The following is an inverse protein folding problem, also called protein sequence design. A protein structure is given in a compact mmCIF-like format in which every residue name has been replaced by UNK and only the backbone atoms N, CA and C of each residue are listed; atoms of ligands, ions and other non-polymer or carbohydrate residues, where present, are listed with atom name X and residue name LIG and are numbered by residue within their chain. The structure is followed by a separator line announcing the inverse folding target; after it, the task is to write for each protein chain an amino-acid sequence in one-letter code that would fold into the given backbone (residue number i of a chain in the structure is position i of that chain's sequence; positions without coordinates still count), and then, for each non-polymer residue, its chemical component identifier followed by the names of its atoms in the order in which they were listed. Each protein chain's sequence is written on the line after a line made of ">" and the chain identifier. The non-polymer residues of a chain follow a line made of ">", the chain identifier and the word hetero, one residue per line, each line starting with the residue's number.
data_IF_543112447860
#
_entry.id   IF_543112447860
#
_cell.length_a   1.000
_cell.length_b   1.000
_cell.length_c   1.000
_cell.angle_alpha   90.00
_cell.angle_beta   90.00
_cell.angle_gamma   90.00
#
_symmetry.space_group_name_H-M   'P 1'
#
loop_
_entity.id
_entity.type
_entity.pdbx_description
1 polymer ?
#
# COMPACT_ATOMS: atom_id res chain seq x y z
N UNK A 1 -6.08 -3.62 17.56
CA UNK A 1 -5.25 -3.27 16.17
C UNK A 1 -3.94 -4.01 16.48
N UNK A 2 -3.58 -4.80 15.78
CA UNK A 2 -2.37 -4.73 15.78
C UNK A 2 -1.59 -4.30 14.92
N UNK A 3 -0.54 -3.25 15.58
CA UNK A 3 0.64 -2.51 14.97
C UNK A 3 1.83 -3.42 14.84
N UNK A 4 2.55 -2.61 13.48
CA UNK A 4 4.13 -3.33 13.25
C UNK A 4 4.94 -3.19 14.66
N UNK A 5 5.79 -4.18 14.73
CA UNK A 5 6.47 -4.34 15.58
C UNK A 5 7.55 -3.16 15.66
N UNK A 6 8.20 -2.69 17.13
CA UNK A 6 9.13 -1.50 17.00
C UNK A 6 10.44 -2.05 16.10
N UNK A 7 11.41 -0.81 15.64
CA UNK A 7 12.45 -0.93 15.67
C UNK A 7 13.03 -0.77 16.88
N UNK A 8 14.36 -1.59 16.91
CA UNK A 8 15.27 -1.28 18.11
C UNK A 8 16.91 -1.23 17.88
N UNK A 9 17.26 0.36 17.89
CA UNK A 9 18.51 0.30 17.49
C UNK A 9 19.43 0.32 19.13
N UNK A 10 20.55 0.64 18.74
CA UNK A 10 21.77 0.76 20.11
C UNK A 10 21.40 1.92 20.74
N UNK A 11 20.27 2.81 21.07
CA UNK A 11 19.94 4.21 21.85
C UNK A 11 18.59 4.31 21.73
N UNK A 12 17.68 3.75 20.65
CA UNK A 12 16.37 4.10 20.65
C UNK A 12 15.64 2.93 20.04
N UNK A 13 14.42 2.91 20.92
CA UNK A 13 13.23 2.36 20.64
C UNK A 13 12.26 3.31 19.67
N UNK A 14 11.82 2.93 18.65
CA UNK A 14 11.27 3.30 17.45
C UNK A 14 9.74 3.10 17.05
N UNK A 15 8.60 3.03 17.45
CA UNK A 15 7.70 3.05 17.80
C UNK A 15 6.70 4.23 16.47
N UNK A 16 6.24 3.37 15.54
CA UNK A 16 5.16 3.95 14.72
C UNK A 16 3.63 3.69 15.17
N UNK A 17 2.18 3.93 14.64
CA UNK A 17 0.89 3.28 15.13
C UNK A 17 -0.10 2.92 13.95
N UNK A 18 -0.89 2.31 14.19
CA UNK A 18 -2.14 2.01 13.57
C UNK A 18 -3.00 3.36 14.14
N UNK A 19 -3.50 3.99 13.24
CA UNK A 19 -4.82 5.28 13.20
C UNK A 19 -6.07 4.16 13.26
N UNK A 20 -7.03 4.53 13.23
CA UNK A 20 -8.40 3.55 12.66
C UNK A 20 -8.72 4.48 11.43
N UNK A 21 -8.85 3.38 10.49
CA UNK A 21 -9.22 4.06 9.27
C UNK A 21 -10.52 4.28 9.06
N UNK A 22 -11.05 5.26 7.99
CA UNK A 22 -12.48 6.02 7.36
C UNK A 22 -13.62 5.69 8.84
N UNK A 23 -12.81 6.13 9.97
CA UNK A 23 -13.76 5.73 11.29
C UNK A 23 -14.28 7.52 11.56
N UNK A 24 -13.33 8.63 11.35
CA UNK A 24 -13.83 9.93 11.52
C UNK A 24 -12.56 10.53 11.40
N UNK A 25 -12.79 12.04 11.37
CA UNK A 25 -11.92 12.98 11.03
C UNK A 25 -11.46 13.30 12.19
N UNK A 26 -11.41 12.71 13.39
CA UNK A 26 -11.13 13.11 14.75
C UNK A 26 -10.44 12.35 15.33
N UNK A 27 -9.55 11.25 15.06
CA UNK A 27 -9.16 10.13 15.34
C UNK A 27 -7.67 10.64 16.06
N UNK A 28 -6.92 10.11 16.79
CA UNK A 28 -5.77 10.33 17.10
C UNK A 28 -4.73 10.01 16.14
N UNK A 29 -3.95 11.23 16.75
CA UNK A 29 -2.55 11.34 15.89
C UNK A 29 -1.97 10.11 15.19
N UNK A 30 -1.37 9.67 14.34
CA UNK A 30 -0.06 8.79 13.23
C UNK A 30 1.28 8.92 13.91
N UNK A 31 1.68 9.91 14.76
CA UNK A 31 2.57 10.20 15.70
C UNK A 31 3.66 8.87 15.73
N UNK A 32 5.07 9.26 15.34
CA UNK A 32 5.73 8.11 15.28
C UNK A 32 6.56 8.91 16.93
N UNK A 33 7.51 7.93 17.57
CA UNK A 33 8.25 7.97 18.94
C UNK A 33 9.10 7.28 18.86
N UNK A 34 10.20 7.75 19.18
CA UNK A 34 11.53 7.06 20.10
C UNK A 34 11.72 7.14 21.16
N UNK A 35 11.66 6.08 21.91
CA UNK A 35 12.26 6.49 23.15
C UNK A 35 13.73 5.71 23.53
N UNK A 36 14.49 6.40 24.78
CA UNK A 36 15.57 5.72 25.03
C UNK A 36 15.74 3.49 25.56
N UNK A 37 16.53 3.44 24.67
CA UNK A 37 16.47 2.05 25.00
C UNK A 37 17.08 1.23 26.17
N UNK A 38 17.14 1.93 27.22
CA UNK A 38 17.51 1.99 28.61
C UNK A 38 16.60 1.94 29.58
N UNK A 39 16.09 3.27 29.61
CA UNK A 39 15.62 4.13 30.32
C UNK A 39 14.09 3.83 29.74
N UNK A 40 13.39 3.81 28.83
CA UNK A 40 12.23 3.76 28.05
C UNK A 40 12.12 5.06 28.27
N UNK A 41 12.49 5.89 28.49
CA UNK A 41 12.16 7.57 28.10
C UNK A 41 11.63 7.98 27.04
N UNK A 42 10.90 9.27 26.78
CA UNK A 42 10.47 9.54 25.46
C UNK A 42 11.44 10.31 24.87
N UNK A 43 12.42 9.44 24.09
CA UNK A 43 13.63 11.04 23.33
C UNK A 43 13.16 11.93 22.64
N UNK A 44 12.57 11.52 21.31
CA UNK A 44 11.99 12.36 20.07
C UNK A 44 10.46 11.64 20.02
N UNK A 45 9.50 12.82 19.55
CA UNK A 45 8.46 12.63 18.36
C UNK A 45 8.86 13.04 17.18
N UNK A 46 7.49 12.57 16.33
CA UNK A 46 7.40 12.80 14.71
C UNK A 46 6.54 12.98 14.35
N UNK A 47 5.47 14.16 14.76
CA UNK A 47 4.41 14.04 14.19
C UNK A 47 3.91 14.77 13.06
N UNK A 48 2.89 13.67 11.72
CA UNK A 48 3.49 14.23 10.73
C UNK A 48 2.56 15.18 10.07
N UNK A 49 1.41 15.20 10.84
CA UNK A 49 0.35 16.59 10.34
C UNK A 49 0.91 17.71 11.77
N UNK A 50 1.83 17.79 12.37
CA UNK A 50 2.61 19.11 12.92
C UNK A 50 2.99 20.37 12.23
N UNK A 51 2.64 21.07 12.98
CA UNK A 51 4.15 22.27 11.81
C UNK A 51 5.43 22.08 12.02
N UNK A 52 5.80 21.62 13.61
CA UNK A 52 7.08 21.52 13.89
C UNK A 52 6.77 20.13 14.37
N UNK A 53 7.08 18.68 12.83
CA UNK A 53 7.45 17.74 13.69
C UNK A 53 7.67 17.26 14.79
N UNK A 54 8.80 17.65 15.20
CA UNK A 54 9.81 16.67 16.54
C UNK A 54 9.32 18.10 17.64
N UNK A 55 8.05 19.00 17.70
CA UNK A 55 7.71 19.46 19.05
C UNK A 55 7.13 18.81 19.77
N UNK A 56 8.07 18.50 20.78
CA UNK A 56 7.58 17.83 22.16
C UNK A 56 6.32 18.09 22.93
N UNK A 57 4.92 17.14 23.18
CA UNK A 57 3.86 17.19 23.48
C UNK A 57 4.00 17.94 24.83
N UNK A 58 3.55 19.31 25.24
CA UNK A 58 3.44 19.71 26.53
C UNK A 58 2.31 20.50 26.80
N UNK A 59 2.03 21.61 27.58
CA UNK A 59 0.67 22.34 27.95
C UNK A 59 0.40 23.23 26.89
N UNK A 60 1.00 23.21 25.92
CA UNK A 60 0.81 24.05 24.52
C UNK A 60 0.77 23.22 23.03
N UNK A 61 1.06 22.13 23.33
CA UNK A 61 1.62 21.15 22.24
C UNK A 61 1.14 20.04 22.11
N UNK A 62 -0.30 20.09 21.44
CA UNK A 62 -1.20 18.89 20.95
C UNK A 62 -0.74 17.89 19.83
N UNK A 63 -1.06 17.06 19.94
CA UNK A 63 -0.77 16.07 18.90
C UNK A 63 -1.75 16.44 17.44
N UNK A 64 -1.36 16.03 16.33
CA UNK A 64 -2.33 16.78 15.18
C UNK A 64 -3.55 15.52 15.03
N UNK A 65 -4.61 15.71 15.65
CA UNK A 65 -5.72 14.79 15.01
C UNK A 65 -5.46 13.97 13.18
N UNK A 66 -5.72 12.98 13.18
CA UNK A 66 -5.56 12.22 11.97
C UNK A 66 -4.36 12.49 11.15
N UNK A 67 -3.45 12.41 11.69
CA UNK A 67 -2.01 12.60 11.07
C UNK A 67 -1.55 11.34 10.69
N UNK A 68 -1.08 11.37 9.15
CA UNK A 68 -0.62 10.39 8.33
C UNK A 68 0.14 9.16 9.49
N UNK A 69 0.10 7.81 9.76
CA UNK A 69 0.20 7.19 10.36
C UNK A 69 1.03 6.49 9.77
N UNK A 70 2.47 5.24 10.73
CA UNK A 70 3.18 4.85 10.41
C UNK A 70 2.94 3.24 10.99
N UNK A 71 2.14 2.56 10.28
CA UNK A 71 1.14 1.30 10.40
C UNK A 71 2.24 -0.05 10.63
N UNK A 72 3.37 -0.06 8.88
CA UNK A 72 3.53 -1.02 8.10
C UNK A 72 4.94 -0.84 9.03
N UNK A 73 5.99 -2.14 8.80
CA UNK A 73 7.26 -2.34 9.98
C UNK A 73 7.75 -1.31 9.20
N UNK A 74 9.13 -0.83 9.77
CA UNK A 74 10.36 0.09 9.52
C UNK A 74 11.37 -0.42 9.37
N UNK A 75 12.21 0.14 8.52
CA UNK A 75 13.47 -0.40 8.55
C UNK A 75 15.02 0.65 8.70
N UNK A 76 16.11 -0.01 9.25
CA UNK A 76 16.94 0.56 9.77
C UNK A 76 18.59 0.41 9.55
N UNK A 77 19.37 1.46 8.84
CA UNK A 77 20.76 1.30 8.60
C UNK A 77 21.47 2.06 9.60
N UNK A 78 22.02 0.71 10.61
CA UNK A 78 22.81 1.55 11.89
C UNK A 78 24.28 2.03 11.22
N UNK A 79 24.56 2.06 9.66
CA UNK A 79 26.02 2.60 9.58
C UNK A 79 25.63 4.07 9.52
N UNK A 80 24.62 4.57 9.23
CA UNK A 80 24.45 6.12 9.28
C UNK A 80 23.48 6.47 10.31
N UNK A 81 22.97 5.60 11.43
CA UNK A 81 21.75 6.12 12.44
C UNK A 81 20.52 6.43 11.56
N UNK A 82 20.29 5.63 10.58
CA UNK A 82 19.06 6.20 9.67
C UNK A 82 17.75 5.31 9.82
N UNK A 83 16.60 5.41 9.97
CA UNK A 83 14.92 4.68 9.91
C UNK A 83 14.77 4.80 8.66
N UNK A 84 13.97 4.29 8.33
CA UNK A 84 13.16 4.57 7.02
C UNK A 84 11.51 4.20 7.62
N UNK A 85 10.54 4.79 7.34
CA UNK A 85 9.47 5.08 8.06
C UNK A 85 8.74 5.15 6.67
N UNK A 86 7.76 4.38 6.33
CA UNK A 86 6.46 4.24 5.60
C UNK A 86 5.18 4.87 6.09
N UNK A 87 4.63 5.57 5.81
CA UNK A 87 3.40 6.14 6.07
C UNK A 87 2.49 6.09 5.11
N UNK A 88 1.13 5.83 5.56
CA UNK A 88 -0.21 6.06 4.99
C UNK A 88 -0.33 7.30 4.99
N UNK A 89 -2.00 7.46 4.79
CA UNK A 89 -2.67 8.36 4.39
C UNK A 89 -3.36 9.20 5.98
N UNK A 90 -3.73 10.40 5.71
CA UNK A 90 -4.94 10.94 6.67
C UNK A 90 -6.06 10.35 6.85
N UNK A 91 -6.78 9.77 7.23
CA UNK A 91 -7.81 9.27 7.59
C UNK A 91 -9.11 10.55 7.57
N UNK A 92 -10.16 10.16 7.22
CA UNK A 92 -10.81 9.14 6.34
C UNK A 92 -9.86 9.25 5.20
N UNK A 93 -9.89 7.86 4.55
CA UNK A 93 -8.78 7.93 3.41
C UNK A 93 -9.35 7.37 2.33
N UNK A 94 -11.25 7.98 1.71
CA UNK A 94 -11.16 7.83 0.77
C UNK A 94 -11.75 9.08 0.52
N UNK A 95 -11.51 10.18 0.95
CA UNK A 95 -12.61 11.41 1.41
C UNK A 95 -11.55 13.01 1.77
N UNK A 96 -10.76 13.30 1.53
CA UNK A 96 -9.40 14.42 1.51
C UNK A 96 -10.06 15.86 1.58
N UNK A 97 -11.21 16.44 1.71
CA UNK A 97 -11.55 17.36 1.23
C UNK A 97 -11.30 18.79 2.72
N UNK A 98 -10.95 18.26 3.47
CA UNK A 98 -10.63 19.21 4.60
C UNK A 98 -9.40 19.07 4.60
N UNK A 99 -8.49 18.27 3.74
CA UNK A 99 -7.07 18.14 3.76
C UNK A 99 -6.37 19.32 3.15
N UNK A 100 -5.32 19.66 3.91
CA UNK A 100 -4.44 20.96 3.70
C UNK A 100 -2.89 20.87 3.08
N UNK A 101 -1.83 21.43 2.77
CA UNK A 101 -0.97 21.16 2.71
C UNK A 101 -0.04 20.32 3.90
N UNK A 102 -0.38 20.96 4.99
CA UNK A 102 0.00 20.29 6.11
C UNK A 102 0.16 18.94 6.16
N UNK A 103 -1.30 19.22 6.29
CA UNK A 103 -1.96 17.11 6.53
C UNK A 103 -1.21 16.38 5.38
N UNK A 104 -0.80 16.81 4.14
CA UNK A 104 -0.74 16.20 2.96
C UNK A 104 0.72 16.21 2.86
N UNK A 105 1.58 16.73 3.70
CA UNK A 105 3.05 16.86 3.47
C UNK A 105 3.81 15.56 3.48
N UNK A 106 3.24 14.71 4.31
CA UNK A 106 4.00 13.24 4.37
C UNK A 106 3.22 12.22 4.39
N UNK A 107 1.52 12.41 3.63
CA UNK A 107 0.84 11.42 3.82
C UNK A 107 1.52 10.52 2.81
N UNK A 108 1.14 9.50 2.46
CA UNK A 108 1.72 8.16 2.04
C UNK A 108 3.19 8.51 1.01
N UNK A 109 3.83 8.15 2.23
CA UNK A 109 5.15 8.71 2.11
C UNK A 109 6.15 7.32 2.38
N UNK A 110 7.49 8.13 1.94
CA UNK A 110 9.07 6.98 2.68
C UNK A 110 9.43 8.60 3.70
N UNK A 111 9.65 8.33 4.69
CA UNK A 111 10.56 9.22 5.60
C UNK A 111 12.10 8.89 6.10
N UNK A 112 13.06 9.16 5.77
CA UNK A 112 14.25 9.26 5.88
C UNK A 112 14.84 9.31 7.79
N UNK A 113 14.18 9.19 8.74
CA UNK A 113 15.20 10.07 10.11
C UNK A 113 16.38 9.93 10.54
N UNK A 114 16.95 10.51 11.19
CA UNK A 114 18.03 10.07 12.42
C UNK A 114 17.32 9.06 13.52
N UNK A 115 17.49 8.22 13.33
CA UNK A 115 17.09 7.34 14.59
C UNK A 115 17.32 7.74 16.03
N UNK A 116 18.48 8.08 15.89
CA UNK A 116 18.37 8.34 17.31
C UNK A 116 17.94 10.37 18.04
N UNK A 117 17.21 10.88 17.12
CA UNK A 117 17.14 12.00 17.27
C UNK A 117 15.88 12.31 16.62
N UNK A 118 15.21 11.46 15.98
CA UNK A 118 13.82 12.01 14.81
C UNK A 118 14.15 12.85 13.93
N UNK A 119 15.32 13.14 13.61
CA UNK A 119 15.12 14.47 12.51
C UNK A 119 15.23 14.34 11.31
N UNK A 120 14.31 14.69 10.39
CA UNK A 120 14.55 14.39 8.53
C UNK A 120 15.70 14.92 8.12
N UNK A 121 15.97 13.88 7.44
CA UNK A 121 17.47 13.67 6.20
C UNK A 121 16.58 14.20 5.39
N UNK A 122 15.59 13.38 4.90
CA UNK A 122 14.77 13.48 3.42
C UNK A 122 13.31 12.56 3.22
N UNK A 123 12.46 12.99 2.73
CA UNK A 123 11.02 12.24 2.63
C UNK A 123 10.66 12.46 0.65
N UNK A 124 9.57 11.37 0.52
CA UNK A 124 9.68 11.33 -1.06
C UNK A 124 7.61 10.92 -0.94
N UNK A 125 7.09 11.48 -1.42
CA UNK A 125 5.22 10.93 -1.60
C UNK A 125 5.31 10.62 -2.75
N UNK A 126 4.38 9.60 -2.60
CA UNK A 126 4.33 8.00 -3.17
C UNK A 126 2.99 8.11 -3.77
N UNK A 127 1.84 9.21 -3.31
CA UNK A 127 0.85 9.23 -3.89
C UNK A 127 0.40 10.70 -3.17
N UNK A 128 0.07 11.56 -4.13
CA UNK A 128 -0.33 12.95 -4.02
C UNK A 128 -2.36 13.02 -3.85
N UNK A 129 -2.61 14.10 -3.05
CA UNK A 129 -3.75 13.76 -2.27
C UNK A 129 -4.74 12.28 -2.42
N UNK A 130 -4.49 11.53 -1.57
CA UNK A 130 -4.69 10.24 -2.01
C UNK A 130 -6.14 9.87 -1.80
N UNK A 131 -6.92 9.43 -2.18
CA UNK A 131 -8.14 9.06 -2.16
C UNK A 131 -8.83 7.82 -2.42
N UNK A 132 -7.55 6.26 -1.96
CA UNK A 132 -8.01 5.29 -2.63
C UNK A 132 -7.49 4.27 -2.08
N UNK A 133 -6.64 5.22 -0.42
CA UNK A 133 -6.00 4.40 0.38
C UNK A 133 -4.70 3.31 0.03
N UNK A 134 -3.47 5.00 -0.60
CA UNK A 134 -2.58 3.89 -1.48
C UNK A 134 -1.51 4.08 -0.72
N UNK A 135 -1.66 3.91 0.69
CA UNK A 135 -0.55 3.98 1.96
C UNK A 135 0.57 3.05 1.06
N UNK A 136 2.08 3.80 1.79
CA UNK A 136 3.38 2.38 1.18
C UNK A 136 3.11 1.58 2.48
N UNK A 137 2.74 0.29 1.79
CA UNK A 137 2.39 -1.17 2.92
C UNK A 137 3.42 -1.53 3.41
N UNK A 138 4.96 -1.53 3.35
CA UNK A 138 5.18 -2.66 3.58
C UNK A 138 6.51 -2.32 4.16
N UNK A 139 7.48 -2.97 4.30
CA UNK A 139 9.13 -2.44 4.93
C UNK A 139 9.52 -1.99 3.95
N UNK A 140 10.76 -0.84 4.13
CA UNK A 140 11.61 -0.34 2.76
C UNK A 140 12.87 -1.14 2.84
N UNK A 141 12.95 -2.11 2.02
CA UNK A 141 14.06 -3.01 1.29
C UNK A 141 15.26 -2.03 1.30
N UNK A 142 16.17 -2.49 2.11
CA UNK A 142 17.61 -1.85 1.92
C UNK A 142 18.44 -3.10 1.42
N UNK A 143 19.08 -1.90 0.18
CA UNK A 143 20.36 -3.38 -0.38
C UNK A 143 21.42 -2.51 -1.13
N UNK A 144 22.56 -2.96 -1.23
CA UNK A 144 23.83 -2.27 -1.46
C UNK A 144 24.03 -3.49 -3.03
N UNK A 145 23.41 -2.32 -4.62
CA UNK A 145 23.51 -2.76 -5.04
C UNK A 145 24.96 -2.55 -5.87
N UNK A 146 25.73 -3.97 -5.87
CA UNK A 146 26.77 -3.81 -7.32
C UNK A 146 26.44 -3.76 -8.46
N UNK A 147 27.65 -2.38 -8.52
CA UNK A 147 27.71 -1.69 -10.23
C UNK A 147 28.88 -2.85 -10.79
N UNK A 148 28.71 -2.72 -12.08
CA UNK A 148 29.78 -3.46 -12.88
C UNK A 148 31.30 -2.80 -13.16
N UNK A 149 31.53 -1.54 -12.64
CA UNK A 149 32.80 -0.99 -12.20
C UNK A 149 33.18 -1.68 -10.68
N UNK A 150 32.32 -2.15 -9.71
CA UNK A 150 32.44 -2.92 -8.46
C UNK A 150 32.38 -1.45 -7.61
N UNK A 151 31.69 -0.53 -7.74
CA UNK A 151 31.37 0.47 -6.60
C UNK A 151 29.76 -0.36 -6.77
N UNK A 152 29.67 -0.11 -5.24
CA UNK A 152 28.33 -0.17 -4.37
C UNK A 152 27.55 0.93 -4.27
N UNK A 153 26.14 0.95 -4.66
CA UNK A 153 25.39 2.27 -4.51
C UNK A 153 23.84 1.87 -3.39
N UNK A 154 24.42 2.78 -2.33
CA UNK A 154 23.33 2.34 -1.14
C UNK A 154 21.87 2.46 -1.30
N UNK A 155 21.02 1.50 -1.90
CA UNK A 155 19.59 1.69 -2.00
C UNK A 155 18.73 1.23 -1.25
N UNK A 156 17.29 2.00 -0.89
CA UNK A 156 16.09 1.79 -0.57
C UNK A 156 15.11 0.90 -1.76
N UNK A 157 14.19 0.23 -1.30
CA UNK A 157 13.37 -0.13 -2.35
C UNK A 157 11.74 -0.41 -1.41
N UNK A 158 11.12 0.94 -2.12
CA UNK A 158 9.66 1.51 -1.41
C UNK A 158 8.41 1.06 -2.23
N UNK A 159 8.31 -0.37 -1.43
CA UNK A 159 6.80 -0.70 -3.04
C UNK A 159 5.33 0.17 -1.58
N UNK A 160 5.01 -0.18 -2.77
CA UNK A 160 3.57 0.69 -2.61
C UNK A 160 1.97 0.10 -3.18
N UNK A 161 0.94 0.37 -2.77
CA UNK A 161 -0.20 -0.20 -2.88
C UNK A 161 -0.77 -0.29 -4.50
N UNK A 162 -0.44 0.87 -5.41
CA UNK A 162 -0.19 1.40 -6.70
C UNK A 162 0.34 0.31 -7.93
N UNK A 163 1.35 -0.08 -6.84
CA UNK A 163 2.53 -1.09 -7.58
C UNK A 163 3.75 -0.73 -8.04
N UNK A 164 3.98 0.87 -8.15
CA UNK A 164 4.84 1.07 -8.15
C UNK A 164 5.61 0.56 -6.98
N UNK A 165 7.33 0.53 -7.59
CA UNK A 165 8.56 0.49 -6.66
C UNK A 165 9.57 1.69 -6.98
N UNK A 166 9.40 2.91 -5.41
CA UNK A 166 10.67 3.85 -5.88
C UNK A 166 11.85 3.47 -5.05
N UNK A 167 12.71 3.55 -6.10
CA UNK A 167 14.21 3.09 -5.47
C UNK A 167 14.91 4.50 -5.37
N UNK A 168 15.37 4.36 -3.73
CA UNK A 168 16.17 5.70 -4.16
C UNK A 168 17.61 5.82 -3.62
N UNK A 169 18.38 5.98 -3.44
CA UNK A 169 19.91 6.32 -2.82
C UNK A 169 19.51 6.36 -1.30
N UNK A 170 19.46 5.46 -0.74
CA UNK A 170 19.00 5.25 0.90
C UNK A 170 19.17 6.44 1.56
N UNK A 171 20.67 7.30 1.41
CA UNK A 171 21.14 8.43 2.16
C UNK A 171 20.99 9.89 1.72
N UNK A 172 20.54 9.72 0.18
CA UNK A 172 20.05 11.11 -0.33
C UNK A 172 18.78 11.43 -0.48
N UNK A 173 18.17 10.17 -0.67
CA UNK A 173 16.72 10.71 -1.22
C UNK A 173 17.01 10.51 -2.60
N UNK A 174 17.66 10.51 -3.14
CA UNK A 174 17.24 10.59 -4.92
C UNK A 174 17.56 9.54 -5.87
N UNK A 175 16.36 9.52 -6.88
CA UNK A 175 16.23 8.38 -7.32
C UNK A 175 17.25 7.66 -8.06
N UNK A 176 16.90 6.38 -7.77
CA UNK A 176 18.17 5.43 -8.91
C UNK A 176 17.36 4.64 -9.79
N UNK A 177 15.90 4.69 -9.85
CA UNK A 177 14.88 4.36 -10.98
C UNK A 177 14.21 5.80 -11.29
N UNK A 178 14.18 6.12 -12.80
CA UNK A 178 13.61 7.52 -13.10
C UNK A 178 11.91 7.00 -12.31
N UNK A 179 11.54 8.19 -12.25
CA UNK A 179 9.83 9.26 -11.87
C UNK A 179 9.65 9.98 -12.91
N UNK A 180 8.55 9.49 -13.08
CA UNK A 180 7.47 10.69 -14.20
C UNK A 180 6.59 10.96 -13.23
N UNK A 181 5.87 12.04 -13.37
CA UNK A 181 4.38 12.77 -13.23
C UNK A 181 3.81 12.44 -14.72
N UNK A 182 2.83 11.85 -13.97
CA UNK A 182 1.96 11.59 -14.99
C UNK A 182 0.41 11.99 -15.14
N UNK A 183 0.15 12.93 -16.09
CA UNK A 183 -1.43 13.04 -15.55
C UNK A 183 -2.30 12.18 -15.76
N UNK A 184 -3.34 11.93 -14.12
CA UNK A 184 -4.51 11.56 -14.08
C UNK A 184 -5.55 12.07 -14.05
N UNK A 185 -7.03 11.06 -13.67
CA UNK A 185 -8.08 11.64 -14.12
C UNK A 185 -8.57 12.84 -12.61
N UNK A 186 -8.98 13.66 -13.35
CA UNK A 186 -8.89 15.02 -12.37
C UNK A 186 -10.74 15.31 -11.81
N UNK A 187 -11.74 14.29 -12.21
CA UNK A 187 -13.62 14.62 -13.04
C UNK A 187 -13.67 13.31 -12.43
N UNK A 188 -15.16 13.16 -11.81
CA UNK A 188 -16.01 12.16 -11.90
C UNK A 188 -16.10 12.27 -13.18
N UNK A 189 -16.51 11.03 -13.91
CA UNK A 189 -17.08 10.76 -15.86
C UNK A 189 -18.86 10.95 -15.28
N UNK A 190 -18.83 9.87 -14.82
CA UNK A 190 -20.37 9.02 -14.47
C UNK A 190 -20.86 10.01 -13.09
N UNK A 191 -22.33 10.51 -12.92
CA UNK A 191 -22.43 11.39 -11.39
C UNK A 191 -21.98 12.67 -11.65
N UNK A 192 -22.20 13.43 -10.62
CA UNK A 192 -22.04 14.53 -10.16
C UNK A 192 -20.36 14.56 -9.30
N UNK A 193 -19.63 15.44 -9.34
CA UNK A 193 -18.12 15.52 -8.60
C UNK A 193 -18.39 15.46 -7.06
N UNK A 194 -17.79 14.74 -6.48
CA UNK A 194 -17.82 14.76 -5.18
C UNK A 194 -17.77 15.82 -4.59
N UNK A 195 -18.35 16.36 -3.22
CA UNK A 195 -19.04 17.70 -2.78
C UNK A 195 -17.46 17.67 -1.57
N UNK A 196 -17.42 19.15 -2.17
CA UNK A 196 -15.89 19.89 -1.42
C UNK A 196 -15.15 18.59 -1.58
N UNK A 197 -14.86 17.91 -2.76
CA UNK A 197 -13.36 17.22 -3.04
C UNK A 197 -12.97 18.05 -4.55
N UNK A 198 -11.70 17.73 -3.96
CA UNK A 198 -10.35 18.63 -5.03
C UNK A 198 -9.87 17.18 -5.52
N UNK A 199 -8.58 16.91 -6.40
CA UNK A 199 -8.05 16.10 -6.91
C UNK A 199 -6.31 16.59 -7.32
N UNK A 200 -5.30 15.89 -7.31
CA UNK A 200 -4.06 16.14 -7.66
C UNK A 200 -3.80 15.98 -9.20
N UNK A 201 -3.60 17.12 -10.09
CA UNK A 201 -3.18 16.98 -11.80
C UNK A 201 -2.56 15.70 -11.87
N UNK A 202 -1.15 15.30 -11.13
CA UNK A 202 -0.16 14.63 -11.79
C UNK A 202 -0.04 13.40 -10.59
N UNK A 203 0.58 12.37 -10.51
CA UNK A 203 1.07 11.29 -9.48
C UNK A 203 2.21 10.88 -10.19
N UNK A 204 3.40 10.64 -9.18
CA UNK A 204 4.36 9.97 -9.29
C UNK A 204 4.35 8.38 -9.47
N UNK A 205 4.93 8.01 -10.88
CA UNK A 205 5.66 6.97 -11.57
C UNK A 205 6.35 6.76 -11.52
N UNK A 206 7.11 5.40 -10.67
CA UNK A 206 8.52 4.73 -11.51
C UNK A 206 8.08 3.69 -12.58
N UNK A 207 9.75 3.81 -13.45
CA UNK A 207 9.81 3.16 -14.31
C UNK A 207 9.53 1.52 -13.73
N UNK A 208 10.23 1.47 -12.38
CA UNK A 208 9.76 -0.16 -12.11
C UNK A 208 8.65 -0.27 -11.71
N UNK A 209 7.45 -0.64 -11.85
CA UNK A 209 6.10 -1.01 -11.65
C UNK A 209 5.94 -2.65 -11.71
N UNK A 210 5.41 -3.22 -10.86
CA UNK A 210 4.77 -4.64 -10.65
C UNK A 210 3.68 -4.59 -10.68
N UNK A 211 2.56 -3.27 -10.66
CA UNK A 211 1.00 -3.04 -11.30
C UNK A 211 0.53 -2.77 -12.58
N UNK A 212 -0.31 -2.18 -12.71
CA UNK A 212 -1.11 -1.99 -14.11
C UNK A 212 -0.62 -0.38 -14.29
N UNK A 213 0.08 -1.08 -15.86
CA UNK A 213 0.62 0.76 -16.17
C UNK A 213 -0.14 1.52 -16.03
N UNK A 214 0.18 3.05 -16.36
CA UNK A 214 -0.94 4.10 -16.66
C UNK A 214 -2.35 4.05 -17.91
N UNK A 215 -1.29 3.27 -18.65
CA UNK A 215 -2.05 2.90 -20.30
C UNK A 215 -2.60 1.73 -20.14
N UNK A 216 -2.45 1.10 -18.98
CA UNK A 216 -3.05 -0.43 -19.51
C UNK A 216 -4.47 -0.73 -18.49
N UNK A 217 -5.38 -0.06 -18.65
CA UNK A 217 -6.99 0.43 -17.80
C UNK A 217 -7.65 -0.90 -18.08
N UNK A 218 -7.89 -1.43 -16.70
CA UNK A 218 -9.24 -2.35 -17.12
C UNK A 218 -10.17 -1.97 -18.49
N UNK A 219 -10.53 -3.14 -18.68
CA UNK A 219 -11.84 -2.93 -20.10
C UNK A 219 -12.82 -4.04 -19.68
N UNK A 220 -13.86 -3.89 -20.65
CA UNK A 220 -15.04 -4.74 -20.53
C UNK A 220 -14.76 -6.59 -20.94
N UNK A 221 -13.23 -6.66 -21.64
CA UNK A 221 -12.77 -7.76 -21.90
C UNK A 221 -12.13 -8.01 -20.98
N UNK A 222 -11.74 -7.73 -19.51
CA UNK A 222 -11.32 -8.39 -18.58
C UNK A 222 -12.17 -9.01 -17.47
N UNK A 223 -13.46 -8.38 -18.13
CA UNK A 223 -14.59 -8.73 -16.66
C UNK A 223 -14.57 -10.03 -17.42
N UNK A 224 -14.78 -11.26 -15.86
CA UNK A 224 -14.83 -12.51 -16.00
C UNK A 224 -16.20 -12.82 -14.69
N UNK A 225 -16.38 -14.09 -15.00
CA UNK A 225 -17.39 -14.67 -14.26
C UNK A 225 -17.59 -16.57 -14.04
N UNK A 226 -17.67 -17.00 -13.04
CA UNK A 226 -17.68 -18.65 -13.06
C UNK A 226 -18.59 -19.15 -14.12
N UNK A 227 -19.92 -18.15 -15.06
CA UNK A 227 -20.60 -18.42 -15.99
C UNK A 227 -20.51 -17.28 -17.08
N UNK A 228 -21.51 -18.03 -18.43
CA UNK A 228 -21.92 -16.46 -19.01
C UNK A 228 -22.55 -15.56 -18.69
N UNK A 229 -23.72 -15.73 -17.76
CA UNK A 229 -24.61 -15.36 -17.07
C UNK A 229 -24.12 -14.17 -15.94
N UNK A 230 -22.68 -15.02 -15.01
CA UNK A 230 -22.09 -14.34 -14.11
C UNK A 230 -21.12 -13.03 -14.71
N UNK A 231 -20.18 -13.43 -16.16
CA UNK A 231 -19.57 -12.59 -16.95
C UNK A 231 -20.12 -11.41 -17.03
N UNK A 232 -21.45 -11.78 -17.98
CA UNK A 232 -22.24 -10.81 -18.14
C UNK A 232 -23.05 -9.69 -17.34
N UNK A 233 -22.77 -10.07 -16.04
CA UNK A 233 -23.52 -9.53 -14.88
C UNK A 233 -21.97 -7.98 -14.34
N UNK A 234 -20.84 -9.13 -14.57
CA UNK A 234 -19.79 -8.32 -14.16
C UNK A 234 -19.29 -6.78 -14.90
N UNK A 235 -19.64 -7.22 -16.39
CA UNK A 235 -19.53 -6.55 -17.66
C UNK A 235 -20.63 -5.43 -17.53
N UNK A 236 -21.84 -5.47 -17.00
CA UNK A 236 -22.71 -4.82 -16.70
C UNK A 236 -22.30 -3.71 -15.80
N UNK A 237 -21.99 -4.26 -14.34
CA UNK A 237 -21.87 -3.64 -13.03
C UNK A 237 -20.39 -2.50 -13.69
N UNK A 238 -19.20 -3.08 -14.59
CA UNK A 238 -18.05 -2.78 -14.59
C UNK A 238 -18.49 -1.35 -15.79
N UNK A 239 -19.56 -1.25 -16.43
CA UNK A 239 -20.07 0.08 -17.06
C UNK A 239 -21.13 0.86 -16.49
N UNK A 240 -21.48 0.31 -15.37
CA UNK A 240 -22.49 1.08 -14.03
C UNK A 240 -21.57 1.99 -13.61
N UNK A 241 -20.60 1.73 -13.23
CA UNK A 241 -19.32 2.32 -12.48
C UNK A 241 -18.09 3.08 -13.23
N UNK A 242 -17.79 4.24 -11.94
CA UNK A 242 -16.57 5.22 -13.01
C UNK A 242 -14.90 4.27 -12.42
N UNK A 243 -14.58 4.00 -13.95
CA UNK A 243 -13.21 3.24 -14.31
C UNK A 243 -12.78 4.05 -15.10
N UNK A 244 -11.36 5.09 -14.94
CA UNK A 244 -10.76 6.05 -15.77
C UNK A 244 -9.31 5.51 -15.73
N UNK A 245 -9.06 4.39 -14.56
CA UNK A 245 -7.18 4.03 -14.15
C UNK A 245 -7.03 3.82 -12.81
N UNK A 246 -5.91 3.52 -11.82
CA UNK A 246 -5.71 3.43 -10.64
C UNK A 246 -6.16 4.80 -9.83
N UNK A 247 -6.04 5.89 -10.31
CA UNK A 247 -6.44 7.44 -9.90
C UNK A 247 -8.14 7.38 -10.25
N UNK A 248 -8.94 6.85 -10.50
CA UNK A 248 -10.27 7.55 -10.93
C UNK A 248 -11.10 8.01 -9.13
N UNK A 249 -11.54 8.70 -9.58
CA UNK A 249 -11.88 9.60 -8.52
C UNK A 249 -13.19 9.42 -7.82
N UNK A 250 -13.04 8.48 -6.64
CA UNK A 250 -14.79 8.32 -5.51
C UNK A 250 -15.74 9.35 -5.92
N UNK A 251 -16.75 8.08 -5.85
CA UNK A 251 -17.77 8.61 -6.44
C UNK A 251 -19.00 8.41 -6.20
N UNK A 252 -19.63 8.88 -5.81
CA UNK A 252 -21.58 8.41 -4.97
C UNK A 252 -22.15 7.30 -5.91
N UNK A 253 -21.82 7.12 -7.67
CA UNK A 253 -22.05 6.12 -8.37
C UNK A 253 -21.61 4.97 -8.15
N UNK A 254 -19.97 5.42 -7.46
CA UNK A 254 -19.71 4.14 -7.43
C UNK A 254 -18.55 3.88 -8.32
N UNK A 255 -17.02 3.91 -7.89
CA UNK A 255 -15.69 3.99 -8.50
C UNK A 255 -15.11 2.48 -8.36
N UNK A 256 -14.59 1.72 -9.05
CA UNK A 256 -13.55 0.96 -9.22
C UNK A 256 -12.25 1.13 -9.21
N UNK A 257 -11.67 0.77 -8.38
CA UNK A 257 -10.44 0.97 -7.82
C UNK A 257 -9.27 -0.18 -7.84
N UNK A 258 -8.56 0.07 -8.82
CA UNK A 258 -7.83 -1.32 -9.41
C UNK A 258 -6.08 -0.63 -9.46
N UNK A 259 -5.24 -0.88 -8.78
CA UNK A 259 -5.22 -1.83 -7.58
C UNK A 259 -6.03 -1.65 -5.80
N UNK A 260 -6.92 -2.62 -5.91
CA UNK A 260 -7.90 -2.06 -4.78
C UNK A 260 -7.38 -1.89 -3.49
N UNK A 261 -7.58 -1.93 -2.43
CA UNK A 261 -7.34 -1.68 -0.98
C UNK A 261 -6.48 -2.61 -0.68
N UNK A 262 -6.54 -3.64 -1.22
CA UNK A 262 -5.26 -4.71 -0.12
C UNK A 262 -3.94 -4.28 -1.75
N UNK A 263 -3.87 -3.41 -2.47
CA UNK A 263 -3.22 -2.90 -3.41
C UNK A 263 -2.47 -4.33 -4.08
N UNK A 264 -1.12 -3.58 -4.95
CA UNK A 264 -0.22 -4.61 -5.50
C UNK A 264 0.47 -5.07 -3.87
N UNK A 265 1.35 -4.42 -3.56
CA UNK A 265 2.18 -4.75 -2.56
C UNK A 265 1.02 -4.47 -1.71
N UNK A 266 1.54 -5.45 0.15
CA UNK A 266 1.05 -4.94 1.27
C UNK A 266 2.13 -5.26 2.18
N UNK A 267 1.61 -5.07 3.42
CA UNK A 267 2.70 -5.47 4.79
C UNK A 267 3.35 -6.49 4.68
N UNK A 268 3.74 -7.79 3.51
CA UNK A 268 4.48 -8.50 2.73
C UNK A 268 5.91 -8.17 2.82
N UNK A 269 6.00 -7.35 2.36
CA UNK A 269 7.47 -6.85 1.29
C UNK A 269 8.24 -7.39 0.41
N UNK A 270 9.31 -7.21 0.20
CA UNK A 270 10.26 -8.13 -0.69
C UNK A 270 11.37 -8.71 0.31
N UNK A 271 12.09 -9.90 -0.19
CA UNK A 271 13.13 -10.65 0.02
C UNK A 271 14.16 -9.87 -1.06
N UNK A 272 15.41 -9.72 -0.23
CA UNK A 272 16.18 -9.26 -1.10
C UNK A 272 17.07 -9.99 -1.20
N UNK A 273 17.83 -10.74 -2.06
CA UNK A 273 19.01 -11.59 -2.09
C UNK A 273 20.00 -10.87 -2.74
N UNK A 274 20.80 -11.01 -1.93
CA UNK A 274 22.16 -9.69 -1.93
C UNK A 274 23.49 -10.33 -2.70
N UNK A 275 23.43 -11.74 -2.71
CA UNK A 275 24.45 -12.45 -3.58
C UNK A 275 24.22 -12.64 -5.16
N UNK A 276 22.72 -12.82 -5.15
CA UNK A 276 22.38 -13.21 -6.42
C UNK A 276 21.60 -11.50 -7.41
N UNK A 277 21.94 -10.44 -6.43
CA UNK A 277 21.41 -9.25 -6.85
C UNK A 277 20.03 -9.05 -7.36
N UNK A 278 19.30 -10.02 -6.52
CA UNK A 278 17.48 -10.19 -7.51
C UNK A 278 16.62 -9.91 -5.91
N UNK A 279 15.85 -9.16 -6.28
CA UNK A 279 14.61 -8.81 -5.25
C UNK A 279 13.43 -10.14 -6.40
N UNK A 280 12.49 -10.40 -4.64
CA UNK A 280 11.31 -11.01 -4.77
C UNK A 280 10.25 -10.92 -4.40
N UNK A 281 9.26 -11.31 -4.57
CA UNK A 281 8.17 -10.42 -4.41
C UNK A 281 6.63 -11.23 -4.74
N UNK A 282 5.91 -11.33 -4.09
CA UNK A 282 4.71 -11.93 -4.48
C UNK A 282 3.42 -10.47 -4.23
N UNK A 283 3.21 -9.99 -5.59
CA UNK A 283 2.52 -8.79 -6.04
C UNK A 283 1.05 -9.67 -6.00
N UNK A 284 -0.03 -8.74 -6.02
CA UNK A 284 -1.74 -9.12 -6.03
C UNK A 284 -2.48 -8.03 -6.84
N UNK A 285 -3.66 -9.02 -7.38
CA UNK A 285 -4.31 -7.63 -8.40
C UNK A 285 -6.04 -7.74 -8.18
N UNK A 286 -6.38 -7.44 -7.55
CA UNK A 286 -7.75 -7.53 -7.33
C UNK A 286 -8.41 -6.28 -7.41
N UNK A 287 -9.41 -5.42 -7.86
CA UNK A 287 -9.82 -4.41 -7.86
C UNK A 287 -11.28 -4.52 -6.68
N UNK A 288 -11.02 -3.23 -6.17
CA UNK A 288 -12.32 -3.05 -5.76
C UNK A 288 -13.15 -2.07 -5.61
N UNK A 289 -14.77 -1.84 -5.15
CA UNK A 289 -15.95 -0.93 -5.37
C UNK A 289 -15.81 -0.49 -4.10
N UNK A 290 -15.71 0.96 -4.51
CA UNK A 290 -15.32 2.06 -3.49
C UNK A 290 -16.68 2.77 -3.95
N UNK A 291 -17.69 3.06 -3.05
CA UNK A 291 -18.81 4.48 -3.01
C UNK A 291 -19.01 4.98 -1.76
N UNK A 292 -19.16 6.31 -2.78
CA UNK A 292 -19.59 7.53 -1.39
C UNK A 292 -21.01 6.98 -1.29
N UNK A 293 -21.83 7.41 -0.27
CA UNK A 293 -22.75 7.83 0.32
C UNK A 293 -23.09 9.40 0.67
N UNK A 294 -23.56 9.90 0.36
CA UNK A 294 -24.31 11.84 1.04
C UNK A 294 -24.93 11.29 2.25
N UNK A 295 -24.31 11.46 3.55
CA UNK A 295 -24.72 11.90 4.60
C UNK A 295 -24.29 13.47 5.61
N UNK A 296 -25.44 13.68 6.89
CA UNK A 296 -25.04 14.47 7.52
C UNK A 296 -23.48 14.84 8.29
N UNK A 297 -22.70 15.37 8.08
CA UNK A 297 -21.37 15.40 9.19
C UNK A 297 -21.91 15.41 10.53
N UNK A 298 -22.90 16.00 11.27
CA UNK A 298 -23.38 15.84 12.27
C UNK A 298 -23.90 15.30 12.98
N UNK A 299 -24.20 13.70 12.07
CA UNK A 299 -24.79 12.65 12.80
C UNK A 299 -24.17 12.18 13.74
N UNK A 300 -24.91 11.09 15.06
CA UNK A 300 -24.13 10.64 16.43
C UNK A 300 -23.08 10.33 15.76
N UNK A 301 -22.13 9.81 16.29
CA UNK A 301 -21.00 8.65 16.22
C UNK A 301 -21.50 7.52 17.40
N UNK A 302 -22.27 6.04 15.97
CA UNK A 302 -22.51 4.93 16.47
C UNK A 302 -21.43 4.19 17.30
N UNK A 303 -22.15 3.08 17.86
CA UNK A 303 -21.25 1.94 18.16
C UNK A 303 -20.88 1.10 17.22
N UNK A 304 -19.28 0.45 17.01
CA UNK A 304 -18.71 -0.12 16.53
C UNK A 304 -17.21 0.25 15.85
N UNK A 305 -16.34 -0.54 14.93
CA UNK A 305 -15.18 0.34 14.94
C UNK A 305 -14.96 0.47 13.36
N UNK A 306 -14.28 1.23 12.86
CA UNK A 306 -13.96 1.57 11.61
C UNK A 306 -13.18 -0.14 11.00
N UNK A 307 -13.58 -0.75 9.91
CA UNK A 307 -12.89 -1.89 9.59
C UNK A 307 -12.63 -1.29 8.11
N UNK A 308 -11.41 -2.22 7.21
CA UNK A 308 -10.80 -2.14 5.95
C UNK A 308 -11.85 -2.76 5.00
N UNK A 309 -13.35 -2.80 5.50
CA UNK A 309 -14.60 -3.42 4.16
C UNK A 309 -15.91 -3.42 4.67
N UNK A 310 -16.96 -2.92 3.98
CA UNK A 310 -17.88 -2.91 4.28
C UNK A 310 -17.80 -1.49 4.09
N UNK A 311 -19.14 -1.03 5.16
CA UNK A 311 -19.69 0.36 5.13
C UNK A 311 -18.72 1.10 6.29
N UNK A 312 -17.99 1.94 6.06
CA UNK A 312 -17.24 3.10 6.63
C UNK A 312 -17.84 4.30 7.28
N UNK A 313 -17.91 4.83 8.38
CA UNK A 313 -18.56 5.81 8.79
C UNK A 313 -18.59 7.51 8.56
N UNK A 314 -17.01 7.47 8.43
CA UNK A 314 -16.13 8.59 8.46
C UNK A 314 -16.96 9.92 8.56
N UNK A 315 -16.67 9.48 9.87
CA UNK A 315 -17.95 10.65 10.77
C UNK A 315 -17.42 11.80 10.83
N UNK A 316 -17.55 13.19 11.08
CA UNK A 316 -17.45 14.01 10.55
C UNK A 316 -17.26 14.95 9.24
N UNK A 317 -17.35 14.09 8.48
CA UNK A 317 -17.50 14.32 6.92
C UNK A 317 -18.79 13.91 6.05
N UNK A 318 -18.79 14.59 5.25
CA UNK A 318 -20.29 14.89 4.53
C UNK A 318 -20.55 12.96 3.26
N UNK A 319 -19.96 12.13 3.60
CA UNK A 319 -20.28 10.81 3.10
C UNK A 319 -19.69 10.20 3.91
N UNK A 320 -20.02 8.87 3.74
CA UNK A 320 -19.64 7.21 3.88
C UNK A 320 -19.46 6.88 3.25
N UNK A 321 -18.42 5.66 3.10
CA UNK A 321 -18.19 5.02 2.29
C UNK A 321 -18.58 3.43 2.31
N UNK A 322 -18.40 2.68 1.12
CA UNK A 322 -18.82 0.87 1.08
C UNK A 322 -17.87 1.07 0.52
N UNK A 323 -16.54 0.07 0.96
CA UNK A 323 -15.52 -0.64 0.48
C UNK A 323 -15.81 -1.92 0.17
N UNK A 324 -15.75 -3.03 -1.02
CA UNK A 324 -16.05 -4.35 -0.78
C UNK A 324 -15.50 -4.86 -2.34
N UNK A 325 -14.36 -5.73 -2.24
CA UNK A 325 -13.95 -6.58 -3.36
C UNK A 325 -14.82 -6.43 -4.41
N UNK A 326 -14.49 -6.08 -6.00
CA UNK A 326 -15.68 -6.15 -7.01
C UNK A 326 -15.73 -7.36 -7.29
N UNK A 327 -16.53 -8.01 -6.98
CA UNK A 327 -17.62 -9.59 -7.11
C UNK A 327 -18.61 -9.26 -7.64
N UNK A 328 -18.60 -10.50 -8.23
CA UNK A 328 -20.34 -11.45 -8.95
C UNK A 328 -21.36 -11.31 -7.22
N UNK A 329 -22.53 -11.46 -7.91
CA UNK A 329 -23.47 -11.70 -7.02
C UNK A 329 -23.43 -12.79 -6.30
N UNK A 330 -22.44 -13.72 -7.42
CA UNK A 330 -22.40 -15.41 -6.49
C UNK A 330 -20.95 -15.03 -5.69
N UNK A 331 -20.16 -14.12 -5.43
CA UNK A 331 -19.18 -13.98 -4.95
C UNK A 331 -17.83 -14.50 -5.27
N UNK A 332 -17.95 -14.21 -6.54
CA UNK A 332 -16.62 -14.62 -7.30
C UNK A 332 -16.00 -13.16 -7.72
N UNK A 333 -14.70 -13.51 -8.25
CA UNK A 333 -13.94 -11.78 -8.80
C UNK A 333 -14.42 -11.53 -10.20
N UNK A 334 -15.15 -10.46 -10.51
CA UNK A 334 -15.39 -9.95 -11.36
C UNK A 334 -14.14 -9.89 -12.43
N UNK A 335 -13.03 -9.32 -12.46
CA UNK A 335 -11.84 -9.48 -13.10
C UNK A 335 -11.29 -10.97 -12.85
N UNK A 336 -10.90 -11.01 -14.75
CA UNK A 336 -10.45 -12.32 -14.97
C UNK A 336 -8.88 -12.76 -14.10
N UNK A 337 -8.67 -13.59 -14.12
CA UNK A 337 -7.47 -14.31 -13.42
C UNK A 337 -6.17 -14.12 -13.72
N UNK A 338 -4.78 -13.82 -13.41
CA UNK A 338 -4.63 -14.24 -12.39
C UNK A 338 -4.96 -12.89 -11.10
N UNK A 339 -5.09 -13.33 -10.03
CA UNK A 339 -5.23 -12.42 -9.21
C UNK A 339 -3.82 -12.09 -7.86
N UNK A 340 -2.77 -13.21 -8.25
CA UNK A 340 -1.84 -13.31 -7.63
C UNK A 340 -0.79 -14.02 -8.24
N UNK A 341 0.60 -13.47 -8.14
CA UNK A 341 2.06 -13.98 -8.67
C UNK A 341 2.82 -14.20 -7.53
N UNK A 342 4.31 -14.88 -7.94
CA UNK A 342 5.70 -14.57 -7.67
C UNK A 342 6.46 -13.97 -8.61
N UNK A 343 7.26 -12.90 -8.33
CA UNK A 343 8.03 -12.29 -9.43
C UNK A 343 9.36 -12.39 -8.85
N UNK A 344 10.45 -11.89 -9.74
CA UNK A 344 11.76 -11.61 -9.48
C UNK A 344 12.39 -10.99 -10.33
N UNK A 345 13.09 -9.71 -9.70
CA UNK A 345 13.01 -8.30 -10.37
C UNK A 345 14.89 -8.56 -10.36
N UNK A 346 15.65 -8.64 -11.58
CA UNK A 346 16.95 -8.08 -11.47
C UNK A 346 17.58 -6.72 -10.71
N UNK A 347 18.41 -6.35 -9.45
CA UNK A 347 18.42 -5.25 -9.06
C UNK A 347 19.54 -4.53 -9.65
N UNK A 348 20.28 -5.10 -10.50
CA UNK A 348 21.20 -4.14 -11.39
C UNK A 348 20.59 -3.78 -12.67
N UNK A 349 19.25 -3.97 -13.38
CA UNK A 349 18.91 -3.57 -14.25
C UNK A 349 17.29 -2.90 -13.77
N UNK A 350 16.88 -3.36 -12.55
CA UNK A 350 15.58 -3.25 -12.20
C UNK A 350 14.78 -3.45 -13.06
N UNK A 351 14.50 -4.27 -13.59
CA UNK A 351 13.91 -5.17 -14.70
C UNK A 351 12.94 -6.54 -13.75
N UNK A 352 12.38 -6.93 -14.39
CA UNK A 352 11.31 -8.38 -14.14
C UNK A 352 11.76 -9.12 -14.64
N UNK A 353 12.46 -9.80 -14.57
CA UNK A 353 12.74 -11.19 -15.27
C UNK A 353 12.44 -12.10 -15.16
N UNK A 354 11.19 -12.76 -14.51
CA UNK A 354 10.21 -13.55 -14.32
C UNK A 354 8.81 -13.42 -13.41
N UNK A 355 7.74 -13.86 -13.69
CA UNK A 355 6.64 -13.82 -13.27
C UNK A 355 5.89 -14.91 -13.66
N UNK A 356 5.80 -15.90 -12.42
CA UNK A 356 4.36 -17.12 -12.60
C UNK A 356 3.63 -16.62 -11.51
N UNK A 357 2.28 -17.10 -12.20
CA UNK A 357 1.01 -17.14 -11.22
C UNK A 357 1.42 -18.10 -10.18
N UNK A 358 0.47 -18.06 -8.65
CA UNK A 358 0.98 -18.44 -7.44
C UNK A 358 -0.49 -19.16 -6.77
N UNK A 359 -0.73 -20.58 -6.25
CA UNK A 359 -2.01 -20.54 -5.48
C UNK A 359 -3.15 -21.08 -6.27
N UNK A 360 -3.74 -21.71 -6.03
CA UNK A 360 -5.16 -22.62 -6.38
C UNK A 360 -6.27 -22.34 -5.57
N UNK A 361 -7.39 -22.20 -6.63
CA UNK A 361 -8.80 -21.96 -6.18
C UNK A 361 -9.09 -22.87 -4.94
N UNK A 362 -8.63 -24.17 -4.77
CA UNK A 362 -8.76 -25.38 -3.96
C UNK A 362 -9.83 -25.01 -2.84
N UNK A 363 -9.61 -23.96 -1.69
CA UNK A 363 -10.16 -23.84 -0.56
C UNK A 363 -10.64 -22.05 -0.88
N UNK A 364 -11.12 -21.53 -2.24
CA UNK A 364 -11.45 -20.92 -2.33
C UNK A 364 -13.08 -20.00 -1.83
N UNK A 365 -14.16 -21.47 -1.74
CA UNK A 365 -15.10 -21.64 -1.01
C UNK A 365 -15.14 -22.68 -0.17
N UNK A 366 -14.80 -21.89 1.05
CA UNK A 366 -14.35 -22.37 2.62
C UNK A 366 -15.80 -23.11 3.04
N UNK A 367 -16.79 -22.23 2.74
CA UNK A 367 -18.00 -22.59 3.62
C UNK A 367 -19.32 -23.55 2.63
N UNK A 368 -19.13 -23.76 1.19
CA UNK A 368 -19.90 -24.57 0.36
C UNK A 368 -18.84 -25.56 0.13
N UNK A 369 -17.98 -25.86 -0.46
CA UNK A 369 -17.20 -27.45 -0.81
C UNK A 369 -16.05 -26.89 -1.69
N UNK A 370 -14.83 -27.84 -1.69
CA UNK A 370 -13.28 -27.88 -2.00
C UNK A 370 -13.35 -27.97 -3.41
N UNK A 371 -12.83 -26.85 -4.63
CA UNK A 371 -12.25 -26.90 -5.85
C UNK A 371 -11.57 -27.53 -6.23
N UNK A 372 -11.19 -28.20 -7.45
CA UNK A 372 -10.37 -28.73 -8.00
C UNK A 372 -8.84 -27.93 -7.68
N UNK A 373 -7.77 -28.11 -7.55
CA UNK A 373 -6.57 -27.11 -7.17
C UNK A 373 -5.84 -26.73 -8.28
N UNK A 374 -6.63 -26.24 -9.49
CA UNK A 374 -6.50 -25.48 -10.65
C UNK A 374 -5.30 -24.08 -10.18
N UNK A 375 -3.82 -23.93 -10.87
CA UNK A 375 -3.27 -23.07 -10.92
C UNK A 375 -4.08 -21.69 -11.32
N UNK A 376 -4.61 -21.23 -10.82
CA UNK A 376 -5.50 -19.40 -11.63
C UNK A 376 -4.68 -18.58 -10.90
N UNK A 377 -3.82 -18.77 -9.83
CA UNK A 377 -3.24 -17.05 -8.89
C UNK A 377 -4.00 -17.19 -8.17
N UNK A 378 -3.86 -16.61 -6.49
CA UNK A 378 -5.14 -16.71 -6.25
C UNK A 378 -4.51 -15.47 -5.15
N UNK A 379 -4.77 -14.25 -4.45
CA UNK A 379 -3.71 -13.48 -3.59
C UNK A 379 -3.73 -14.15 -2.49
N UNK A 380 -2.22 -13.80 -2.46
CA UNK A 380 -1.52 -13.91 -0.90
C UNK A 380 -0.94 -12.34 -0.10
N UNK A 381 -1.28 -12.60 1.42
CA UNK A 381 -1.00 -11.15 2.21
C UNK A 381 -0.34 -11.65 2.72
N UNK A 382 1.30 -12.30 2.65
CA UNK A 382 2.12 -12.67 3.57
C UNK A 382 3.47 -11.95 2.61
N UNK A 383 4.46 -11.83 3.10
CA UNK A 383 6.08 -12.03 2.68
C UNK A 383 6.63 -13.52 2.01
N UNK A 384 7.39 -12.91 1.10
CA UNK A 384 8.28 -13.99 0.73
C UNK A 384 10.08 -14.02 1.17
N UNK A 385 10.31 -15.13 1.80
CA UNK A 385 11.60 -15.26 1.95
C UNK A 385 12.52 -16.10 0.85
N UNK A 386 13.84 -15.54 0.67
CA UNK A 386 14.90 -15.91 -0.36
C UNK A 386 15.88 -16.74 1.29
N UNK A 387 16.69 -17.66 0.34
CA UNK A 387 17.95 -18.09 1.24
C UNK A 387 18.99 -18.18 0.09
N UNK A 388 20.11 -18.07 0.68
CA UNK A 388 21.52 -18.11 0.06
C UNK A 388 21.65 -19.70 -1.04
N UNK A 389 21.00 -20.63 -0.57
CA UNK A 389 20.85 -21.97 -1.63
C UNK A 389 19.34 -21.03 -2.48
N UNK A 390 19.33 -21.34 -3.97
CA UNK A 390 18.54 -20.67 -5.00
C UNK A 390 16.85 -20.91 -4.62
N UNK A 391 16.45 -20.42 -3.39
CA UNK A 391 15.25 -21.30 -3.19
C UNK A 391 14.42 -19.50 -2.16
N UNK A 392 13.45 -19.95 -3.02
CA UNK A 392 12.15 -18.77 -2.40
C UNK A 392 11.11 -19.42 -1.79
N UNK A 393 10.92 -19.29 -0.63
CA UNK A 393 9.63 -19.66 0.10
C UNK A 393 8.72 -18.55 -0.14
N UNK A 394 7.38 -19.04 0.33
CA UNK A 394 6.15 -18.62 0.28
C UNK A 394 4.90 -19.02 0.80
N UNK A 395 4.57 -18.53 2.01
CA UNK A 395 3.42 -19.32 2.54
C UNK A 395 1.90 -18.30 2.97
N UNK A 396 2.02 -17.42 2.04
CA UNK A 396 0.60 -16.52 1.71
C UNK A 396 -0.20 -16.92 1.52
N UNK A 397 -0.71 -17.98 0.27
CA UNK A 397 -1.96 -17.92 -0.62
C UNK A 397 -3.21 -18.40 0.55
N UNK A 398 -4.37 -18.18 -0.05
CA UNK A 398 -5.62 -18.34 0.14
C UNK A 398 -5.59 -20.16 0.53
N UNK A 399 -4.72 -21.04 -0.19
CA UNK A 399 -4.89 -22.31 -0.28
C UNK A 399 -3.87 -23.03 0.38
N UNK A 400 -3.21 -22.10 1.64
CA UNK A 400 -3.22 -22.62 2.78
C UNK A 400 -1.67 -23.69 2.29
N UNK A 401 -0.62 -23.25 1.25
CA UNK A 401 0.33 -24.04 0.89
C UNK A 401 1.80 -23.42 1.71
N UNK A 402 2.49 -23.72 2.04
CA UNK A 402 3.36 -23.55 1.75
C UNK A 402 4.53 -23.80 0.76
N UNK A 403 5.22 -23.22 -0.19
CA UNK A 403 5.71 -23.34 -0.98
C UNK A 403 7.49 -22.89 -1.64
N UNK A 404 8.37 -23.74 -2.62
CA UNK A 404 9.62 -23.08 -3.23
C UNK A 404 9.39 -23.33 -4.13
N UNK A 405 10.65 -21.85 -4.83
CA UNK A 405 10.45 -21.43 -6.28
C UNK A 405 12.05 -21.42 -6.17
N UNK A 406 12.74 -21.63 -7.22
CA UNK A 406 13.91 -21.31 -7.51
C UNK A 406 14.07 -20.08 -7.38
N UNK A 407 14.85 -19.06 -7.23
CA UNK A 407 14.98 -17.95 -7.38
C UNK A 407 15.50 -17.26 -8.51
N UNK A 408 16.11 -18.22 -9.18
CA UNK A 408 16.74 -17.68 -10.84
C UNK A 408 15.77 -17.37 -12.03
N UNK A 409 15.08 -18.56 -11.72
CA UNK A 409 13.78 -18.75 -12.60
C UNK A 409 12.34 -18.75 -12.46
N UNK A 410 11.82 -18.78 -11.01
CA UNK A 410 10.66 -19.00 -10.53
C UNK A 410 10.20 -20.17 -10.78
N UNK A 411 10.72 -21.34 -11.11
CA UNK A 411 10.34 -22.70 -11.22
C UNK A 411 9.89 -23.56 -9.94
N UNK A 412 8.95 -23.72 -9.62
CA UNK A 412 8.22 -24.32 -8.23
C UNK A 412 9.43 -25.72 -8.36
N UNK A 413 9.98 -25.61 -7.06
CA UNK A 413 10.57 -26.88 -6.41
C UNK A 413 9.63 -27.70 -5.55
N UNK A 414 9.01 -26.90 -5.23
CA UNK A 414 8.27 -28.05 -4.05
C UNK A 414 6.27 -27.68 -4.10
#
# INVERSE_FOLDING_TARGET
>A
MPTSPPVVTASTIIIGGAVTDNYSNTEPSGVIRGYDVNTGELKWIFDTGAKDPNAQPGENVDYVHNSPNAWAPLSYDPIKDIVYIPTGVGTPDIWGGDRDELKERYANSILALHASTGKLIWHFQTTHHDLWDMDVPAQPSLADLKQADGSVTPAVYVLTKTGNVFVFNRYTGEPLVPIEELAVPTSVTKGPQTYGEHYSPTQPFSALNLGPSPSEKLTDKNMWGGSMFDQLVCRILFEHYNYEGIYTPPSERGTIVFPGNLGVFEWGGISVNQDRQVALANPIGLPFLSKLNRVDPNRPKGEGTGTESGFQPMYGTPYEVLLEPFLSPLGLPCKEPSWGFVTGVDLQTNEIVWKKRIGTIRDSLPKLFQLPPLLIGVPGLGGVMSTAVDVMLVAATQDNYIRAFSVTNGEKLW
#
